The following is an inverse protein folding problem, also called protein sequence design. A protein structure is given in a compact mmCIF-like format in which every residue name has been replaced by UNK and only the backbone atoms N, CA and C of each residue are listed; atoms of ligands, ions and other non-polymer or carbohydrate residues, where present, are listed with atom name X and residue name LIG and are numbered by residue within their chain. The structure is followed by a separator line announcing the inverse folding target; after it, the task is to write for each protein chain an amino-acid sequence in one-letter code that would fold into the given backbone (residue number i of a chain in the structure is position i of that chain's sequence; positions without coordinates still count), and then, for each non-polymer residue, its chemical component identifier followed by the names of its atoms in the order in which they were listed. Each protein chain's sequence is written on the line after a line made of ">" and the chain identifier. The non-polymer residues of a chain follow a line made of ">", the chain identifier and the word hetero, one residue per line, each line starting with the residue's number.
data_IF_875730700340
#
_entry.id   IF_875730700340
#
_cell.length_a   1.000
_cell.length_b   1.000
_cell.length_c   1.000
_cell.angle_alpha   90.00
_cell.angle_beta   90.00
_cell.angle_gamma   90.00
#
_symmetry.space_group_name_H-M   'P 1'
#
loop_
_entity.id
_entity.type
_entity.pdbx_description
1 polymer ?
#
# COMPACT_ATOMS: atom_id res chain seq x y z
N UNK A 1 -11.20 1.93 10.12
CA UNK A 1 -10.34 2.01 9.64
C UNK A 1 -8.92 1.47 9.93
N UNK A 2 -8.48 2.61 11.01
CA UNK A 2 -7.04 2.04 12.08
C UNK A 2 -7.17 1.34 13.04
N UNK A 3 -7.88 1.13 13.43
CA UNK A 3 -8.60 0.08 14.94
C UNK A 3 -8.01 -1.17 14.79
N UNK A 4 -8.10 -1.62 13.90
CA UNK A 4 -7.98 -3.29 13.31
C UNK A 4 -6.65 -3.16 13.45
N UNK A 5 -5.57 -2.01 13.24
CA UNK A 5 -3.89 -2.13 13.21
C UNK A 5 -3.87 -2.21 15.16
N UNK A 6 -4.25 -1.26 15.97
CA UNK A 6 -3.94 -1.25 17.36
C UNK A 6 -4.40 -2.57 17.95
N UNK A 7 -5.23 -3.28 17.42
CA UNK A 7 -5.69 -4.73 17.40
C UNK A 7 -4.57 -5.63 17.37
N UNK A 8 -4.13 -5.56 16.13
CA UNK A 8 -3.14 -6.16 15.75
C UNK A 8 -2.22 -6.34 16.00
N UNK A 9 -1.67 -4.99 16.99
CA UNK A 9 -0.31 -4.82 17.62
C UNK A 9 -0.47 -4.93 18.73
N UNK A 10 -1.89 -5.18 19.88
CA UNK A 10 -1.81 -5.27 20.87
C UNK A 10 -1.67 -7.39 20.92
N UNK A 11 -2.33 -8.17 20.15
CA UNK A 11 -2.38 -9.17 19.95
C UNK A 11 -0.94 -9.49 19.80
N UNK A 12 -0.10 -8.86 18.83
CA UNK A 12 1.69 -9.18 18.88
C UNK A 12 2.41 -9.19 19.86
N UNK A 13 2.03 -7.67 20.91
CA UNK A 13 2.92 -7.58 22.25
C UNK A 13 2.17 -8.84 23.16
N UNK A 14 1.57 -9.53 23.11
CA UNK A 14 1.74 -10.71 23.79
C UNK A 14 2.29 -12.01 23.51
N UNK A 15 3.24 -11.61 22.09
CA UNK A 15 4.18 -12.55 21.91
C UNK A 15 5.50 -11.60 21.87
N UNK A 16 5.97 -10.58 21.26
CA UNK A 16 6.93 -10.22 21.36
C UNK A 16 6.43 -8.55 21.18
N UNK A 17 7.28 -7.42 22.12
CA UNK A 17 6.69 -5.93 21.70
C UNK A 17 7.24 -5.85 20.27
N UNK A 18 6.13 -5.09 19.89
CA UNK A 18 6.63 -4.04 18.86
C UNK A 18 7.46 -2.57 19.29
N UNK A 19 8.24 -2.13 18.61
CA UNK A 19 9.19 -1.51 18.39
C UNK A 19 8.79 -0.02 17.94
N UNK A 20 8.35 -0.24 16.99
CA UNK A 20 8.04 0.75 15.88
C UNK A 20 7.19 0.31 14.39
N UNK A 21 6.32 1.09 13.80
CA UNK A 21 5.09 0.82 13.20
C UNK A 21 5.60 1.35 11.83
N UNK A 22 5.27 0.62 10.43
CA UNK A 22 5.82 0.92 9.17
C UNK A 22 4.18 1.29 8.76
N UNK A 23 3.95 2.19 8.26
CA UNK A 23 2.62 2.65 7.25
C UNK A 23 3.16 3.06 5.92
N UNK A 24 2.90 1.79 5.31
CA UNK A 24 3.41 2.19 4.06
C UNK A 24 2.53 2.62 3.17
N UNK A 25 2.68 3.41 2.05
CA UNK A 25 1.59 4.21 1.07
C UNK A 25 2.17 3.84 -0.31
N UNK A 26 1.23 2.88 -0.59
CA UNK A 26 1.85 2.17 -1.71
C UNK A 26 1.42 2.33 -2.77
N UNK A 27 0.87 4.08 -3.40
CA UNK A 27 0.49 4.14 -4.37
C UNK A 27 -1.53 3.52 -4.85
N UNK A 28 -1.98 4.61 -6.13
CA UNK A 28 -3.27 4.28 -6.25
C UNK A 28 -4.18 5.23 -4.86
N UNK A 29 -3.64 5.61 -4.06
CA UNK A 29 -4.40 6.50 -3.29
C UNK A 29 -6.23 7.25 -3.98
N UNK A 30 -5.64 7.51 -5.74
CA UNK A 30 -6.04 8.65 -6.08
C UNK A 30 -6.46 8.32 -7.32
N UNK A 31 -7.42 8.41 -8.24
CA UNK A 31 -7.64 8.91 -9.68
C UNK A 31 -7.47 9.77 -9.80
N UNK A 32 -6.46 9.85 -11.01
CA UNK A 32 -5.77 10.84 -11.80
C UNK A 32 -6.96 10.77 -13.32
N UNK A 33 -6.44 11.93 -13.84
CA UNK A 33 -7.66 12.51 -15.25
C UNK A 33 -6.61 12.01 -16.76
N UNK A 34 -6.61 10.32 -16.21
CA UNK A 34 -5.93 9.66 -16.96
C UNK A 34 -6.55 9.05 -18.24
N UNK A 35 -7.75 8.82 -18.44
CA UNK A 35 -8.39 8.28 -19.18
C UNK A 35 -9.90 8.89 -19.17
N UNK A 36 -10.89 9.21 -20.00
CA UNK A 36 -11.80 10.17 -20.45
C UNK A 36 -12.88 9.38 -20.04
N UNK A 37 -13.32 7.90 -19.27
CA UNK A 37 -14.21 7.88 -18.70
C UNK A 37 -13.93 8.23 -16.97
N UNK A 38 -12.56 8.26 -16.79
CA UNK A 38 -11.91 8.34 -15.36
C UNK A 38 -12.44 10.11 -14.99
N UNK A 39 -12.55 10.87 -16.32
CA UNK A 39 -12.61 12.53 -15.93
C UNK A 39 -14.43 12.48 -15.78
N UNK A 40 -15.14 11.68 -16.31
CA UNK A 40 -16.57 11.46 -15.90
C UNK A 40 -17.36 10.80 -15.05
N UNK A 41 -16.05 10.16 -14.30
CA UNK A 41 -16.77 8.92 -13.17
C UNK A 41 -16.06 9.16 -12.06
N UNK A 42 -15.52 10.13 -11.49
CA UNK A 42 -14.30 10.94 -10.47
C UNK A 42 -15.72 11.58 -9.72
N UNK A 43 -15.73 11.28 -8.39
CA UNK A 43 -16.69 12.62 -7.35
C UNK A 43 -16.07 13.29 -7.10
N UNK A 44 -14.73 13.41 -7.02
CA UNK A 44 -13.63 13.90 -6.68
C UNK A 44 -12.51 14.18 -8.05
N UNK A 45 -12.21 16.21 -8.29
CA UNK A 45 -10.98 15.95 -8.81
C UNK A 45 -9.87 15.65 -8.14
N UNK A 46 -8.83 15.32 -8.88
CA UNK A 46 -7.51 14.83 -8.13
C UNK A 46 -7.32 15.81 -6.91
N UNK A 47 -7.27 17.23 -7.11
CA UNK A 47 -7.13 18.47 -6.12
C UNK A 47 -7.99 18.21 -5.24
N UNK A 48 -9.12 18.38 -4.81
CA UNK A 48 -10.03 17.74 -3.83
C UNK A 48 -10.19 16.68 -3.67
N UNK A 49 -9.61 15.44 -3.87
CA UNK A 49 -9.21 14.02 -3.73
C UNK A 49 -7.95 14.11 -2.52
N UNK A 50 -6.80 14.99 -3.36
CA UNK A 50 -5.77 15.20 -2.54
C UNK A 50 -5.93 16.05 -0.90
N UNK A 51 -6.93 16.98 -0.95
CA UNK A 51 -7.33 17.24 0.37
C UNK A 51 -7.81 16.52 1.65
N UNK A 52 -8.68 15.73 0.50
CA UNK A 52 -9.37 14.73 1.63
C UNK A 52 -8.36 13.96 1.85
N UNK A 53 -7.83 13.08 1.17
CA UNK A 53 -6.75 12.21 1.66
C UNK A 53 -5.67 12.88 2.52
N UNK A 54 -5.38 13.85 2.32
CA UNK A 54 -4.38 14.39 3.25
C UNK A 54 -5.46 14.05 5.08
N UNK A 55 -6.44 14.65 4.86
CA UNK A 55 -7.32 14.77 6.25
C UNK A 55 -7.26 13.03 6.99
N UNK A 56 -7.49 12.97 6.01
CA UNK A 56 -7.76 11.20 6.79
C UNK A 56 -6.61 10.40 6.77
N UNK A 57 -5.48 10.68 5.99
CA UNK A 57 -4.12 10.29 6.47
C UNK A 57 -3.71 10.64 7.85
N UNK A 58 -3.70 12.12 8.04
CA UNK A 58 -2.65 12.49 9.03
C UNK A 58 -3.72 12.26 9.95
N UNK A 59 -5.35 12.18 10.07
CA UNK A 59 -5.72 11.52 11.27
C UNK A 59 -5.94 10.16 11.45
N UNK A 60 -5.33 9.46 10.65
CA UNK A 60 -4.92 7.87 11.29
C UNK A 60 -3.59 7.62 11.40
N UNK A 61 -2.77 8.61 10.81
CA UNK A 61 -1.62 8.61 11.56
C UNK A 61 -1.36 9.22 13.07
N UNK A 62 -2.68 10.36 13.31
CA UNK A 62 -2.52 10.57 14.45
C UNK A 62 -2.87 10.07 15.73
N UNK A 63 -3.81 9.31 15.15
CA UNK A 63 -4.83 7.93 16.10
C UNK A 63 -3.36 7.44 16.12
N UNK A 64 -2.92 6.42 15.38
CA UNK A 64 -2.07 5.82 15.86
C UNK A 64 -0.52 6.08 16.55
N UNK A 65 -0.21 7.40 16.56
CA UNK A 65 0.53 7.43 17.59
C UNK A 65 0.08 7.78 18.76
N UNK A 66 -1.29 8.31 19.19
CA UNK A 66 -2.09 8.18 20.22
C UNK A 66 -2.31 7.11 21.16
N UNK A 67 -2.20 5.92 20.28
CA UNK A 67 -2.93 4.81 20.54
C UNK A 67 -1.75 3.87 20.83
N UNK A 68 -0.89 3.97 20.02
CA UNK A 68 0.53 2.99 20.42
C UNK A 68 1.48 4.09 20.84
N UNK A 69 2.19 5.45 20.88
CA UNK A 69 2.91 6.02 21.30
C UNK A 69 4.09 5.88 20.41
N UNK A 70 4.33 4.43 19.46
CA UNK A 70 5.52 4.18 18.63
C UNK A 70 6.12 4.91 17.67
N UNK A 71 7.20 5.29 16.85
CA UNK A 71 7.41 5.82 15.96
C UNK A 71 6.88 5.03 14.60
N UNK A 72 6.21 5.98 13.52
CA UNK A 72 5.99 5.96 12.61
C UNK A 72 6.91 6.44 11.47
N UNK A 73 6.94 5.17 10.73
CA UNK A 73 7.79 5.46 9.45
C UNK A 73 7.06 5.36 8.05
N UNK A 74 6.42 5.80 6.66
CA UNK A 74 6.08 6.03 6.11
C UNK A 74 6.99 6.02 4.92
N UNK A 75 6.80 4.99 4.17
CA UNK A 75 7.43 4.89 2.85
C UNK A 75 6.69 5.05 1.74
N UNK A 76 6.61 5.77 1.07
CA UNK A 76 6.02 5.88 -0.15
C UNK A 76 6.28 5.88 -1.63
N UNK A 77 5.39 5.04 -2.40
CA UNK A 77 5.24 4.82 -3.81
C UNK A 77 4.12 5.57 -4.79
N UNK A 78 4.85 6.34 -5.78
CA UNK A 78 3.28 6.62 -6.68
C UNK A 78 2.71 5.21 -7.67
N UNK A 79 1.47 5.49 -7.09
CA UNK A 79 0.52 4.70 -8.17
C UNK A 79 0.58 5.16 -9.76
N UNK A 80 0.01 4.24 -11.04
CA UNK A 80 -0.05 4.87 -12.04
C UNK A 80 -1.48 5.32 -12.15
N UNK A 81 -2.18 5.53 -10.94
CA UNK A 81 -3.58 6.19 -11.36
C UNK A 81 -3.27 7.96 -10.62
N UNK A 82 -2.24 7.86 -10.27
CA UNK A 82 -2.10 9.21 -9.48
C UNK A 82 -1.36 10.40 -10.28
N UNK A 83 -1.23 10.24 -11.63
CA UNK A 83 -0.94 10.51 -12.75
C UNK A 83 -1.30 11.88 -12.92
N UNK A 84 -0.51 12.52 -13.44
CA UNK A 84 -0.94 13.83 -14.12
C UNK A 84 -0.66 14.25 -15.44
N UNK A 85 -0.44 12.71 -15.98
CA UNK A 85 -0.43 12.75 -17.66
C UNK A 85 -1.17 11.78 -18.27
N UNK A 86 -1.12 11.67 -19.37
CA UNK A 86 -1.92 10.61 -19.94
C UNK A 86 -1.10 9.08 -19.77
N UNK A 87 -0.19 9.63 -20.51
CA UNK A 87 1.00 8.26 -20.63
C UNK A 87 1.96 7.76 -19.51
N UNK A 88 2.08 7.19 -18.68
CA UNK A 88 3.39 6.69 -17.42
C UNK A 88 4.68 7.77 -18.54
N UNK A 89 5.18 8.45 -17.44
CA UNK A 89 6.64 8.72 -17.50
C UNK A 89 7.24 7.99 -16.58
N UNK A 90 8.26 7.18 -17.38
CA UNK A 90 8.97 6.41 -16.44
C UNK A 90 10.16 6.77 -15.05
N UNK A 91 11.07 7.95 -16.02
CA UNK A 91 11.99 8.48 -15.08
C UNK A 91 11.84 9.82 -14.40
N UNK A 92 10.74 10.19 -14.53
CA UNK A 92 9.62 11.87 -13.93
C UNK A 92 8.47 10.83 -13.72
N UNK A 93 8.35 9.71 -13.11
CA UNK A 93 6.47 9.55 -12.58
C UNK A 93 6.42 10.29 -11.33
N UNK A 94 7.55 10.82 -10.43
CA UNK A 94 7.45 11.52 -9.19
C UNK A 94 7.10 13.26 -9.55
N UNK A 95 7.51 13.73 -10.43
CA UNK A 95 7.03 15.57 -10.95
C UNK A 95 5.83 15.06 -11.65
N UNK A 96 5.36 13.78 -12.15
CA UNK A 96 4.23 14.04 -12.79
C UNK A 96 2.92 13.16 -11.94
N UNK A 97 2.92 13.43 -10.68
CA UNK A 97 1.92 12.75 -9.66
C UNK A 97 1.48 13.67 -8.66
N UNK A 98 -0.12 13.65 -8.75
CA UNK A 98 -0.33 14.57 -7.25
C UNK A 98 -0.25 13.38 -6.02
N UNK A 99 -0.08 12.45 -6.20
CA UNK A 99 0.19 11.46 -4.79
C UNK A 99 1.50 11.83 -4.46
N UNK A 100 2.57 12.13 -5.24
CA UNK A 100 3.95 12.33 -4.95
C UNK A 100 3.82 13.80 -4.53
N UNK A 101 2.74 14.83 -4.84
CA UNK A 101 2.40 16.33 -3.88
C UNK A 101 1.94 16.09 -2.51
N UNK A 102 1.00 15.21 -2.34
CA UNK A 102 0.55 15.15 -1.66
C UNK A 102 0.84 14.38 -0.25
N UNK A 103 2.42 13.51 -1.11
CA UNK A 103 3.08 13.43 0.19
C UNK A 103 4.46 13.63 0.59
N UNK A 104 4.47 15.06 -0.12
CA UNK A 104 5.39 16.01 0.20
C UNK A 104 4.67 16.68 1.27
N UNK A 105 3.14 17.46 0.97
CA UNK A 105 2.36 18.21 2.00
C UNK A 105 2.05 17.61 3.29
N UNK A 106 1.85 16.52 3.40
CA UNK A 106 2.07 15.43 4.57
C UNK A 106 3.76 15.08 5.07
N UNK A 107 4.58 15.22 4.72
CA UNK A 107 5.85 15.49 4.75
C UNK A 107 6.03 16.47 5.59
N UNK A 108 6.33 17.45 4.97
CA UNK A 108 5.80 18.62 5.46
C UNK A 108 4.99 19.35 6.54
N UNK A 109 4.05 18.75 6.81
CA UNK A 109 3.49 18.89 8.13
C UNK A 109 3.87 18.06 9.43
N UNK A 110 4.34 16.63 8.74
CA UNK A 110 4.52 16.19 10.20
C UNK A 110 6.20 16.68 10.76
N UNK A 111 6.75 17.59 9.92
CA UNK A 111 8.13 17.74 9.80
C UNK A 111 8.93 18.08 10.95
N UNK A 112 7.90 18.78 12.31
CA UNK A 112 9.06 19.42 13.84
C UNK A 112 8.23 17.88 14.64
N UNK A 113 7.68 17.03 14.26
CA UNK A 113 6.82 15.79 15.18
C UNK A 113 8.35 14.67 15.04
N UNK A 114 9.00 14.51 15.98
CA UNK A 114 10.35 13.41 15.88
C UNK A 114 9.60 11.66 15.62
N UNK A 115 8.81 12.06 16.49
CA UNK A 115 7.89 9.88 16.23
C UNK A 115 7.70 9.88 14.81
N UNK A 116 7.25 10.79 13.52
CA UNK A 116 6.67 10.63 12.05
C UNK A 116 7.70 10.88 11.26
N UNK A 117 8.20 9.69 10.25
CA UNK A 117 9.40 10.08 8.97
C UNK A 117 8.76 9.12 7.95
N UNK A 118 9.17 10.49 6.93
CA UNK A 118 8.52 10.55 6.01
C UNK A 118 9.62 9.26 5.02
N UNK A 119 9.24 8.52 4.43
CA UNK A 119 10.28 7.97 3.29
C UNK A 119 9.96 8.11 1.80
N UNK A 120 9.96 9.64 1.53
CA UNK A 120 9.38 9.85 0.26
C UNK A 120 9.90 9.51 -1.07
N UNK A 121 9.28 8.55 -1.84
CA UNK A 121 10.37 7.89 -2.97
C UNK A 121 9.95 8.68 -4.22
N UNK A 122 11.09 8.57 -4.74
CA UNK A 122 10.87 9.80 -6.47
C UNK A 122 11.14 8.64 -7.11
N UNK A 123 11.92 7.29 -6.83
CA UNK A 123 11.55 6.10 -8.12
C UNK A 123 10.54 4.72 -8.45
N UNK A 124 10.77 3.90 -9.00
CA UNK A 124 10.42 2.51 -8.99
C UNK A 124 10.18 1.96 -7.55
N UNK A 125 11.57 1.78 -7.18
CA UNK A 125 11.81 1.06 -5.88
C UNK A 125 12.04 2.18 -4.85
N UNK A 126 11.13 1.60 -3.55
CA UNK A 126 11.51 2.89 -2.42
C UNK A 126 11.68 1.72 -1.83
N UNK A 127 13.53 1.62 -1.20
CA UNK A 127 14.05 0.59 -0.18
C UNK A 127 14.31 1.27 0.92
N UNK A 128 13.69 0.44 2.19
CA UNK A 128 14.08 0.61 3.64
C UNK A 128 15.10 -0.32 3.98
N UNK A 129 15.39 -0.15 5.30
CA UNK A 129 16.28 -1.09 6.24
C UNK A 129 14.73 -0.75 7.47
N UNK A 130 14.58 -2.35 7.79
CA UNK A 130 13.79 -2.11 9.06
C UNK A 130 14.15 -3.76 9.61
N UNK A 131 14.22 -3.47 11.21
CA UNK A 131 15.03 -4.28 12.13
C UNK A 131 16.35 -4.88 11.56
N UNK A 132 16.75 -4.38 10.53
CA UNK A 132 18.11 -4.93 9.68
C UNK A 132 18.07 -5.90 8.84
N UNK A 133 16.66 -6.12 8.22
CA UNK A 133 16.25 -6.17 6.90
C UNK A 133 15.90 -5.28 6.03
N UNK A 134 16.41 -5.81 4.93
CA UNK A 134 16.23 -4.73 3.47
C UNK A 134 14.80 -4.76 2.87
N UNK A 135 13.46 -3.89 3.32
CA UNK A 135 12.42 -3.98 2.31
C UNK A 135 12.48 -3.19 1.24
N UNK A 136 12.09 -3.67 -0.09
CA UNK A 136 11.49 -3.26 -0.96
C UNK A 136 9.97 -2.60 -1.43
N UNK A 137 9.86 -1.59 -1.23
CA UNK A 137 7.96 -0.92 -1.47
C UNK A 137 8.15 -0.44 -3.03
N UNK A 138 7.15 -0.95 -3.80
CA UNK A 138 6.88 -0.57 -4.99
C UNK A 138 5.27 -0.64 -5.08
N UNK A 139 5.00 0.20 -6.24
CA UNK A 139 3.16 -0.08 -5.99
C UNK A 139 3.22 -1.10 -7.20
N UNK A 140 4.12 -1.76 -7.71
CA UNK A 140 3.70 -2.85 -8.42
C UNK A 140 2.90 -2.79 -10.11
N UNK A 141 2.82 -1.95 -10.64
CA UNK A 141 2.20 -1.41 -11.81
C UNK A 141 3.56 -1.83 -12.96
N UNK A 142 4.82 -2.15 -12.69
CA UNK A 142 5.80 -2.37 -13.93
C UNK A 142 5.83 -4.04 -13.62
N UNK A 143 5.05 -4.95 -13.36
CA UNK A 143 4.77 -6.19 -13.24
C UNK A 143 3.69 -6.46 -14.36
N UNK A 144 4.10 -7.22 -15.19
CA UNK A 144 3.28 -7.61 -16.53
C UNK A 144 2.61 -9.06 -16.60
N UNK A 145 1.16 -9.51 -15.99
CA UNK A 145 0.59 -10.13 -16.25
C UNK A 145 -0.52 -10.16 -17.49
N UNK A 146 -0.33 -11.85 -18.09
CA UNK A 146 -1.41 -11.62 -19.35
C UNK A 146 -2.31 -13.02 -19.81
N UNK A 147 -2.38 -13.33 -18.26
CA UNK A 147 -3.52 -14.20 -18.02
C UNK A 147 -2.22 -15.81 -17.42
N UNK A 148 -2.91 -16.91 -17.44
CA UNK A 148 -2.28 -18.20 -17.03
C UNK A 148 -2.21 -19.14 -15.85
N UNK A 149 -1.80 -20.20 -15.81
CA UNK A 149 -1.62 -20.80 -14.17
C UNK A 149 -0.55 -20.27 -13.35
N UNK A 150 -0.89 -19.92 -12.08
CA UNK A 150 -0.44 -19.26 -10.97
C UNK A 150 -0.02 -17.51 -11.12
N UNK A 151 -1.62 -17.18 -11.55
CA UNK A 151 -1.92 -15.46 -11.57
C UNK A 151 -0.44 -14.54 -11.37
N UNK A 152 -0.02 -13.77 -10.27
CA UNK A 152 0.75 -12.84 -10.79
C UNK A 152 1.76 -13.24 -10.02
N UNK A 153 2.36 -14.65 -9.37
CA UNK A 153 3.24 -15.04 -9.11
C UNK A 153 4.28 -15.11 -10.07
N UNK A 154 4.05 -15.64 -11.11
CA UNK A 154 5.02 -16.07 -11.71
C UNK A 154 6.00 -14.80 -12.41
N UNK A 155 4.79 -13.33 -12.95
CA UNK A 155 5.58 -12.08 -13.02
C UNK A 155 6.39 -11.65 -11.85
N UNK A 156 5.73 -11.76 -10.45
CA UNK A 156 6.92 -11.06 -9.62
C UNK A 156 7.96 -11.66 -9.40
N UNK A 157 7.74 -13.04 -9.38
CA UNK A 157 9.07 -14.00 -8.99
C UNK A 157 10.05 -13.57 -10.29
N UNK A 158 9.69 -13.77 -11.51
CA UNK A 158 10.68 -13.33 -12.44
C UNK A 158 11.05 -11.94 -11.98
N UNK A 159 10.48 -10.79 -11.74
CA UNK A 159 10.64 -9.23 -11.78
C UNK A 159 11.97 -9.62 -10.55
N UNK A 160 11.06 -10.01 -9.10
CA UNK A 160 12.34 -9.82 -8.07
C UNK A 160 13.23 -10.72 -8.22
N UNK A 161 13.95 -11.87 -8.94
CA UNK A 161 14.68 -12.82 -9.50
C UNK A 161 15.80 -11.51 -10.36
N UNK A 162 15.39 -10.61 -11.24
CA UNK A 162 16.44 -9.80 -12.01
C UNK A 162 16.77 -8.11 -10.82
N UNK A 163 15.88 -7.83 -10.12
CA UNK A 163 15.89 -6.45 -9.34
C UNK A 163 16.93 -7.36 -8.21
N UNK A 164 16.71 -8.70 -8.32
CA UNK A 164 18.06 -9.01 -6.56
C UNK A 164 19.00 -8.83 -7.28
N UNK A 165 19.82 -9.13 -8.67
CA UNK A 165 20.66 -8.87 -9.10
C UNK A 165 21.31 -7.65 -9.15
N UNK A 166 20.72 -6.45 -8.66
CA UNK A 166 21.76 -5.32 -8.53
C UNK A 166 21.27 -4.92 -7.19
N UNK A 167 20.07 -4.87 -6.03
CA UNK A 167 19.74 -4.35 -5.55
C UNK A 167 19.55 -5.95 -4.08
N UNK A 168 20.45 -6.95 -3.64
CA UNK A 168 19.02 -7.76 -3.10
C UNK A 168 18.73 -7.03 -1.72
N UNK A 169 17.56 -7.51 -1.11
CA UNK A 169 16.64 -7.24 -0.51
C UNK A 169 15.75 -8.51 -0.03
N UNK A 170 15.66 -8.52 1.25
CA UNK A 170 14.93 -9.67 2.10
C UNK A 170 13.50 -9.68 1.70
N UNK A 171 12.72 -8.55 1.37
CA UNK A 171 11.25 -8.78 1.36
C UNK A 171 10.56 -7.31 0.38
N UNK A 172 9.78 -8.03 -0.50
CA UNK A 172 9.41 -6.97 -1.25
C UNK A 172 8.15 -6.45 -0.69
N UNK A 173 7.13 -5.68 -0.82
CA UNK A 173 5.65 -5.22 -0.39
C UNK A 173 5.16 -3.92 -1.86
N UNK A 174 4.43 -4.79 -2.26
CA UNK A 174 3.73 -3.93 -3.26
C UNK A 174 2.05 -3.59 -2.92
N UNK A 175 1.11 -2.82 -3.85
CA UNK A 175 0.05 -3.22 -4.32
C UNK A 175 -0.24 -2.98 -5.38
N UNK A 176 -1.17 -2.69 -6.34
CA UNK A 176 -1.42 -2.61 -8.20
C UNK A 176 -2.80 -3.59 -8.00
N UNK A 177 -2.27 -5.13 -7.81
CA UNK A 177 -3.28 -6.08 -7.97
C UNK A 177 -4.08 -6.39 -7.87
N UNK A 178 -4.96 -5.26 -6.05
CA UNK A 178 -6.01 -5.22 -5.37
C UNK A 178 -6.53 -6.95 -4.72
N UNK A 179 -5.39 -8.05 -4.73
CA UNK A 179 -5.47 -9.03 -4.37
C UNK A 179 -4.34 -9.13 -3.05
N UNK A 180 -4.71 -9.89 -1.39
CA UNK A 180 -3.95 -10.51 -0.75
C UNK A 180 -3.16 -11.64 -1.26
N UNK A 181 -1.64 -11.15 -1.61
CA UNK A 181 -0.99 -12.32 -2.18
C UNK A 181 0.00 -12.89 -1.37
N UNK A 182 0.23 -13.83 -0.83
CA UNK A 182 2.01 -13.95 -0.37
C UNK A 182 2.91 -14.87 -0.54
N UNK A 183 4.01 -14.41 -1.44
CA UNK A 183 4.65 -15.52 -1.85
C UNK A 183 5.86 -15.32 -1.04
N UNK A 184 5.66 -16.13 0.02
CA UNK A 184 6.41 -16.43 1.54
C UNK A 184 7.84 -16.81 1.15
N UNK A 185 9.04 -16.82 0.81
CA UNK A 185 9.43 -15.26 2.26
C UNK A 185 9.56 -14.42 1.48
N UNK A 186 9.30 -14.35 0.39
CA UNK A 186 10.01 -13.04 -0.37
C UNK A 186 9.08 -12.08 -1.14
N UNK A 187 7.55 -12.26 -0.51
CA UNK A 187 6.91 -11.08 -1.04
C UNK A 187 5.55 -10.91 -0.50
N UNK A 188 4.83 -9.53 -0.76
CA UNK A 188 2.95 -9.70 -0.53
C UNK A 188 2.82 -8.82 -1.08
N UNK A 189 1.70 -8.95 -2.08
CA UNK A 189 0.75 -8.06 -2.62
C UNK A 189 -0.44 -7.72 -1.59
N UNK A 190 -0.61 -6.12 -1.35
CA UNK A 190 -1.20 -5.94 -0.87
C UNK A 190 -2.71 -5.60 -1.14
N UNK A 191 -4.24 -5.96 -0.59
CA UNK A 191 -5.30 -5.91 -1.10
C UNK A 191 -4.92 -4.29 -1.31
N UNK A 192 -6.86 -4.01 -1.45
CA UNK A 192 -7.46 -2.21 -2.12
C UNK A 192 -8.68 -2.50 -1.03
N UNK A 193 -9.31 -1.10 -1.50
CA UNK A 193 -10.01 -0.39 -0.96
C UNK A 193 -10.88 -0.33 -1.92
N UNK A 194 -10.88 -0.01 -2.90
CA UNK A 194 -11.63 -0.24 -3.86
C UNK A 194 -12.91 -1.04 -4.07
N UNK A 195 -13.92 -1.41 -4.71
CA UNK A 195 -15.03 -2.14 -4.69
C UNK A 195 -14.68 -2.63 -6.35
N UNK A 196 -15.36 -4.09 -6.75
CA UNK A 196 -15.58 -5.07 -7.93
C UNK A 196 -16.39 -4.00 -8.63
N UNK A 197 -15.40 -3.24 -9.56
CA UNK A 197 -16.48 -2.48 -10.60
C UNK A 197 -16.40 -3.24 -11.67
N UNK A 198 -17.46 -2.58 -13.07
CA UNK A 198 -17.59 -2.99 -14.52
C UNK A 198 -16.51 -3.12 -15.07
N UNK A 199 -15.06 -2.23 -14.48
CA UNK A 199 -13.68 -2.62 -14.78
C UNK A 199 -13.57 -3.81 -14.99
N UNK A 200 -13.16 -4.39 -13.32
CA UNK A 200 -13.37 -5.31 -13.03
C UNK A 200 -13.14 -6.48 -13.46
N UNK A 201 -14.84 -6.80 -13.84
CA UNK A 201 -15.72 -7.49 -14.17
C UNK A 201 -14.91 -7.61 -15.70
N UNK A 202 -14.74 -6.53 -17.06
CA UNK A 202 -14.25 -7.15 -17.94
C UNK A 202 -12.70 -7.46 -17.81
N UNK A 203 -11.91 -7.45 -17.05
CA UNK A 203 -10.48 -7.64 -16.27
C UNK A 203 -10.74 -9.56 -16.23
N UNK A 204 -11.76 -9.66 -15.72
CA UNK A 204 -12.10 -11.20 -15.18
C UNK A 204 -11.02 -10.78 -14.10
N UNK A 205 -11.19 -9.79 -13.39
CA UNK A 205 -10.08 -9.90 -11.89
C UNK A 205 -11.05 -10.88 -11.18
N UNK A 206 -10.20 -10.89 -9.61
CA UNK A 206 -10.50 -11.77 -9.03
C UNK A 206 -11.30 -10.83 -8.02
N UNK A 207 -12.44 -11.17 -6.99
CA UNK A 207 -12.88 -10.81 -6.13
C UNK A 207 -12.59 -10.35 -4.57
N UNK A 208 -11.92 -9.39 -3.96
CA UNK A 208 -11.82 -9.30 -2.45
C UNK A 208 -12.13 -8.39 -1.88
N UNK A 209 -12.61 -8.78 -0.81
CA UNK A 209 -13.26 -7.69 -0.09
C UNK A 209 -12.25 -6.58 0.91
N UNK A 210 -12.64 -5.22 0.90
CA UNK A 210 -11.75 -4.28 1.23
C UNK A 210 -10.86 -4.89 2.43
N UNK A 211 -9.27 -4.62 2.60
CA UNK A 211 -8.50 -5.07 3.67
C UNK A 211 -7.38 -4.06 3.48
N UNK A 212 -6.94 -4.58 4.63
CA UNK A 212 -5.14 -3.83 4.66
C UNK A 212 -4.56 -5.34 4.85
N UNK A 213 -3.17 -4.93 5.40
CA UNK A 213 -2.02 -6.09 5.50
C UNK A 213 -1.73 -5.66 6.56
N UNK A 214 -1.52 -6.78 7.80
CA UNK A 214 -0.66 -6.48 8.66
C UNK A 214 0.57 -7.25 8.83
N UNK A 215 1.90 -6.76 8.84
CA UNK A 215 3.30 -7.77 8.45
C UNK A 215 4.26 -7.38 9.58
N UNK A 216 4.74 -8.47 10.17
CA UNK A 216 5.54 -8.98 11.34
C UNK A 216 6.86 -9.01 10.79
N UNK A 217 7.78 -7.87 10.87
CA UNK A 217 9.30 -7.99 10.42
C UNK A 217 9.97 -8.24 11.49
N UNK A 218 10.46 -9.88 11.89
CA UNK A 218 11.42 -9.98 12.87
C UNK A 218 12.73 -9.99 12.62
N UNK A 219 13.92 -9.30 13.26
CA UNK A 219 15.12 -9.01 13.27
C UNK A 219 15.72 -10.48 12.95
N UNK A 220 15.55 -11.34 13.59
CA UNK A 220 15.91 -12.77 13.15
C UNK A 220 15.99 -13.34 12.46
N UNK A 221 14.39 -13.44 12.00
CA UNK A 221 13.74 -14.22 11.08
C UNK A 221 13.38 -14.04 9.84
N UNK A 222 13.36 -12.17 9.92
CA UNK A 222 12.25 -11.97 8.85
C UNK A 222 10.48 -11.78 8.98
N UNK A 223 10.02 -12.08 7.81
CA UNK A 223 8.38 -11.57 8.03
C UNK A 223 7.70 -13.32 8.35
N UNK A 224 7.56 -13.02 10.14
CA UNK A 224 7.10 -13.77 10.71
C UNK A 224 5.55 -14.42 10.36
N UNK A 225 5.13 -12.98 9.94
CA UNK A 225 3.09 -13.08 9.92
C UNK A 225 3.29 -12.31 9.00
N UNK A 226 1.93 -12.17 7.73
CA UNK A 226 1.33 -11.75 7.00
C UNK A 226 -0.13 -11.66 6.72
N UNK A 227 -0.62 -11.08 7.17
CA UNK A 227 -2.63 -11.37 7.08
C UNK A 227 -2.92 -9.87 6.81
N UNK A 228 -4.22 -10.61 5.91
CA UNK A 228 -5.34 -9.52 5.69
C UNK A 228 -6.43 -8.72 7.23
N UNK A 229 -6.34 -7.44 7.08
CA UNK A 229 -7.13 -7.16 8.23
C UNK A 229 -8.52 -6.48 7.39
N UNK A 230 -9.30 -7.30 7.44
CA UNK A 230 -10.65 -6.80 6.36
C UNK A 230 -11.55 -5.52 7.31
N UNK A 231 -11.86 -5.05 6.19
CA UNK A 231 -12.69 -3.01 6.17
C UNK A 231 -14.29 -3.53 6.79
N UNK A 232 -14.50 -4.53 5.98
CA UNK A 232 -15.99 -5.02 6.02
C UNK A 232 -16.30 -5.48 7.02
N UNK A 233 -17.56 -5.73 7.60
CA UNK A 233 -18.11 -6.73 8.41
C UNK A 233 -18.24 -8.09 8.08
N UNK A 234 -18.26 -8.54 9.31
CA UNK A 234 -17.88 -10.47 8.59
C UNK A 234 -19.44 -10.84 7.78
N UNK A 235 -19.10 -11.53 6.39
CA UNK A 235 -19.85 -12.40 5.70
C UNK A 235 -21.45 -12.68 6.56
N UNK A 236 -21.45 -13.36 7.80
CA UNK A 236 -22.21 -13.99 8.59
C UNK A 236 -23.20 -12.80 8.75
N UNK A 237 -22.92 -11.47 9.36
CA UNK A 237 -23.44 -10.37 10.05
C UNK A 237 -23.82 -9.86 9.27
N UNK A 238 -23.69 -9.91 7.81
CA UNK A 238 -24.14 -9.00 6.69
C UNK A 238 -25.77 -10.10 5.94
N UNK A 239 -25.27 -10.67 6.08
CA UNK A 239 -26.82 -11.62 5.97
C UNK A 239 -27.69 -11.68 7.24
N UNK A 240 -27.59 -11.67 7.94
CA UNK A 240 -28.38 -11.18 8.88
C UNK A 240 -28.75 -9.89 9.46
N UNK A 241 -28.43 -9.20 8.60
CA UNK A 241 -28.98 -7.67 8.49
C UNK A 241 -30.31 -7.77 6.94
N UNK A 242 -29.99 -8.40 6.12
CA UNK A 242 -31.23 -8.73 5.29
C UNK A 242 -32.32 -9.46 5.11
N UNK A 243 -32.32 -10.30 6.19
CA UNK A 243 -33.27 -10.54 6.74
C UNK A 243 -34.35 -9.73 7.24
#
# INVERSE_FOLDING_TARGET
>A
FYSGIVEEIEHQNHRKRVSELWHPLLGDLLTGYIHEELMETNTLSPVEACVFLQEMICSGIDFLLNETGLPIFVPTCCGNHGRTTVKKRIKTSHKNSFEWLLYMTMAKYYRNNPKVTWIVGEGYHNVCEINGRMVRFHHGDGLRYNGGIGGITIPVNKSIAQWQKVQPVDFDIFGHWHQFTLGYPYWVSCPCLIGYSEFAVEIKAEFQHPAQVFIVIDKEYGVTEAKPIFLTDAWCKQKKKRE
#
